data_IF_650441892800
#
_entry.id   IF_650441892800
#
_cell.length_a   1.000
_cell.length_b   1.000
_cell.length_c   1.000
_cell.angle_alpha   90.00
_cell.angle_beta   90.00
_cell.angle_gamma   90.00
#
_symmetry.space_group_name_H-M   'P 1'
#
loop_
_entity.id
_entity.type
_entity.pdbx_description
1 polymer ?
#
# COMPACT_ATOMS: atom_id res chain seq x y z
N UNK A 1 14.63 25.41 -28.53
CA UNK A 1 13.70 26.67 -28.74
C UNK A 1 13.68 26.74 -27.33
N UNK A 2 14.04 27.69 -26.80
CA UNK A 2 13.88 28.30 -25.43
C UNK A 2 12.35 28.44 -25.21
N UNK A 3 11.94 28.21 -24.18
CA UNK A 3 10.89 28.03 -23.31
C UNK A 3 10.62 29.94 -22.88
N UNK A 4 10.03 30.79 -23.35
CA UNK A 4 10.34 31.95 -22.60
C UNK A 4 9.19 31.54 -21.55
N UNK A 5 9.77 31.93 -20.23
CA UNK A 5 9.45 31.46 -19.28
C UNK A 5 8.18 33.02 -18.80
N UNK A 6 7.05 32.79 -19.57
CA UNK A 6 6.63 33.81 -19.36
C UNK A 6 6.63 34.57 -17.63
N UNK A 7 6.36 35.21 -16.81
CA UNK A 7 6.42 36.29 -15.82
C UNK A 7 5.04 35.86 -14.98
N UNK A 8 5.14 34.91 -13.97
CA UNK A 8 3.96 34.66 -13.66
C UNK A 8 3.28 33.25 -13.74
N UNK A 9 4.03 32.53 -14.75
CA UNK A 9 3.55 30.88 -14.99
C UNK A 9 4.20 29.91 -13.85
N UNK A 10 2.90 29.22 -13.21
CA UNK A 10 3.67 27.97 -12.16
C UNK A 10 4.77 27.48 -13.03
N UNK A 11 6.01 27.11 -11.86
CA UNK A 11 7.02 26.10 -12.77
C UNK A 11 6.16 25.05 -12.90
N UNK A 12 6.71 24.11 -14.36
CA UNK A 12 6.02 23.04 -14.68
C UNK A 12 6.74 21.81 -13.78
N UNK A 13 5.81 21.39 -13.33
CA UNK A 13 6.54 19.93 -12.70
C UNK A 13 6.92 18.42 -13.07
N UNK A 14 7.29 17.78 -12.16
CA UNK A 14 8.75 16.76 -12.92
C UNK A 14 8.20 16.12 -13.98
N UNK A 15 6.40 15.45 -13.25
CA UNK A 15 5.90 14.80 -14.06
C UNK A 15 4.87 15.38 -15.39
N UNK A 16 5.01 16.75 -15.77
CA UNK A 16 4.66 17.33 -16.65
C UNK A 16 5.98 18.06 -17.64
N UNK A 17 6.78 17.59 -17.67
CA UNK A 17 8.12 17.98 -18.67
C UNK A 17 8.38 16.74 -19.26
N UNK A 18 8.03 17.42 -20.76
CA UNK A 18 7.70 16.55 -21.78
C UNK A 18 9.91 15.66 -22.14
N UNK A 19 9.62 15.01 -22.56
CA UNK A 19 11.82 14.81 -23.36
C UNK A 19 11.36 15.74 -25.16
N UNK A 20 12.42 16.11 -25.37
CA UNK A 20 12.34 16.52 -26.50
C UNK A 20 12.95 15.48 -27.72
N UNK A 21 12.61 15.85 -29.07
CA UNK A 21 12.79 14.99 -30.00
C UNK A 21 14.20 14.31 -30.10
N UNK A 22 15.31 14.83 -29.30
CA UNK A 22 16.94 13.97 -29.41
C UNK A 22 16.65 13.22 -27.89
N UNK A 23 15.36 12.73 -27.39
CA UNK A 23 15.46 12.38 -26.15
C UNK A 23 15.69 12.60 -24.87
N UNK A 24 16.50 14.26 -24.86
CA UNK A 24 17.00 14.38 -23.29
C UNK A 24 15.26 14.82 -22.79
N UNK A 25 15.74 14.69 -21.56
CA UNK A 25 14.75 15.30 -20.73
C UNK A 25 15.65 16.31 -19.30
N UNK A 26 15.33 17.67 -19.53
CA UNK A 26 15.95 18.91 -18.49
C UNK A 26 14.78 19.35 -17.74
N UNK A 27 14.85 18.84 -16.59
CA UNK A 27 14.21 19.34 -15.09
C UNK A 27 14.73 20.09 -14.12
N UNK A 28 15.05 21.31 -13.90
CA UNK A 28 15.32 22.04 -12.88
C UNK A 28 14.21 22.68 -11.93
N UNK A 29 14.01 22.12 -10.51
CA UNK A 29 12.90 22.72 -9.67
C UNK A 29 13.39 24.26 -9.22
N UNK A 30 12.08 24.80 -9.21
CA UNK A 30 12.00 25.93 -8.45
C UNK A 30 12.98 26.06 -7.14
N UNK A 31 12.67 25.24 -6.53
CA UNK A 31 13.65 25.50 -5.12
C UNK A 31 14.91 24.56 -5.06
N UNK A 32 15.55 24.07 -5.76
CA UNK A 32 17.03 23.78 -5.72
C UNK A 32 17.62 24.83 -5.81
N UNK A 33 18.45 24.21 -4.82
CA UNK A 33 19.34 25.10 -3.97
C UNK A 33 21.10 24.30 -3.93
N UNK A 34 21.59 24.48 -5.08
CA UNK A 34 23.26 23.90 -5.10
C UNK A 34 24.25 24.22 -4.24
N UNK A 35 24.83 22.90 -3.55
CA UNK A 35 25.50 23.31 -2.33
C UNK A 35 24.83 22.11 -1.33
N UNK A 36 23.53 21.78 -0.86
CA UNK A 36 22.70 21.24 -0.24
C UNK A 36 23.03 20.09 0.15
N UNK A 37 23.26 19.59 1.07
CA UNK A 37 23.59 18.10 1.52
C UNK A 37 22.49 17.70 2.18
N UNK A 38 22.85 16.24 2.47
CA UNK A 38 21.56 15.10 2.35
C UNK A 38 20.53 15.57 3.55
N UNK A 39 20.84 16.05 4.51
CA UNK A 39 20.01 15.70 5.68
C UNK A 39 19.40 17.17 5.93
N UNK A 40 20.00 18.45 5.19
CA UNK A 40 19.66 19.45 4.79
C UNK A 40 18.50 19.60 3.91
N UNK A 41 18.50 18.54 3.00
CA UNK A 41 17.89 18.57 1.56
C UNK A 41 16.83 17.93 2.22
N UNK A 42 17.00 17.04 2.83
CA UNK A 42 15.66 16.37 3.55
C UNK A 42 14.82 16.92 4.66
N UNK A 43 15.25 17.63 5.40
CA UNK A 43 14.65 18.41 6.38
C UNK A 43 13.74 20.06 5.56
N UNK A 44 14.55 20.15 4.54
CA UNK A 44 13.58 21.03 3.78
C UNK A 44 12.26 20.73 3.05
N UNK A 45 12.68 19.83 2.43
CA UNK A 45 11.62 18.50 1.49
C UNK A 45 10.48 18.26 2.40
N UNK A 46 10.79 17.97 3.61
CA UNK A 46 10.08 17.52 5.09
C UNK A 46 8.94 18.77 4.92
N UNK A 47 9.71 19.85 5.43
CA UNK A 47 9.14 21.03 5.89
C UNK A 47 7.85 21.76 4.71
N UNK A 48 8.14 21.71 3.08
CA UNK A 48 7.56 21.37 2.45
C UNK A 48 6.50 20.94 1.98
N UNK A 49 6.63 19.65 1.94
CA UNK A 49 5.77 18.53 2.30
C UNK A 49 4.50 18.67 3.02
N UNK A 50 4.67 19.34 4.35
CA UNK A 50 3.27 19.18 5.49
C UNK A 50 3.27 20.75 5.20
N UNK A 51 3.73 21.40 4.40
CA UNK A 51 3.10 22.89 4.13
C UNK A 51 2.13 22.36 2.83
N UNK A 52 2.27 21.07 1.76
CA UNK A 52 1.76 21.23 1.01
C UNK A 52 0.68 20.30 0.64
N UNK A 53 0.86 19.71 1.75
CA UNK A 53 -0.22 18.12 2.44
C UNK A 53 -0.85 17.97 3.66
N UNK A 54 -1.44 19.22 4.18
CA UNK A 54 -1.68 19.53 5.59
C UNK A 54 -2.21 18.16 6.24
N UNK A 55 -3.37 17.86 5.74
CA UNK A 55 -3.60 16.55 6.42
C UNK A 55 -2.87 15.21 6.53
N UNK A 56 -2.55 15.36 5.34
CA UNK A 56 -1.11 14.07 5.19
C UNK A 56 0.14 14.31 6.38
N UNK A 57 0.36 13.03 7.03
CA UNK A 57 1.87 12.87 7.54
C UNK A 57 2.40 11.79 6.94
N UNK A 58 3.62 12.41 7.32
CA UNK A 58 4.95 11.38 6.35
C UNK A 58 5.83 11.11 7.41
N UNK A 59 7.09 10.13 6.72
CA UNK A 59 8.75 10.34 7.47
C UNK A 59 9.36 10.00 6.47
N UNK A 60 10.09 11.16 6.56
CA UNK A 60 11.32 11.58 5.73
C UNK A 60 12.18 10.36 5.94
N UNK A 61 12.98 9.79 5.04
CA UNK A 61 14.03 8.66 4.83
C UNK A 61 15.21 9.10 3.92
N UNK A 62 16.44 9.08 4.18
CA UNK A 62 17.32 9.45 3.69
C UNK A 62 18.09 8.26 3.18
N UNK A 63 18.73 7.83 1.90
CA UNK A 63 19.71 6.70 1.66
C UNK A 63 20.62 7.12 0.99
N UNK A 64 22.14 6.81 1.44
CA UNK A 64 23.30 6.83 0.18
C UNK A 64 23.61 5.72 -0.04
N UNK A 65 23.69 5.89 -1.39
CA UNK A 65 23.76 4.59 -2.57
C UNK A 65 25.20 5.42 -3.74
N UNK A 66 26.08 4.17 -3.90
CA UNK A 66 27.24 3.97 -4.33
C UNK A 66 27.57 5.03 -5.37
N UNK A 67 26.57 5.97 -5.65
CA UNK A 67 27.05 6.64 -6.81
C UNK A 67 26.15 7.40 -6.85
N UNK A 68 24.79 7.92 -5.69
CA UNK A 68 24.19 8.77 -5.12
C UNK A 68 23.14 8.67 -4.38
N UNK A 69 22.53 9.46 -4.19
CA UNK A 69 21.45 10.13 -2.51
C UNK A 69 20.06 10.00 -2.92
N UNK A 70 19.24 9.14 -1.64
CA UNK A 70 18.12 8.53 -2.16
C UNK A 70 17.10 9.89 -0.81
N UNK A 71 16.01 10.30 -1.58
CA UNK A 71 14.89 10.56 -0.22
C UNK A 71 13.77 9.85 -0.96
N UNK A 72 13.36 9.19 0.56
CA UNK A 72 11.87 8.62 0.84
C UNK A 72 11.24 9.19 1.26
N UNK A 73 9.90 9.54 0.61
CA UNK A 73 8.69 10.25 1.63
C UNK A 73 7.80 9.00 1.96
N UNK A 74 7.81 8.45 3.15
CA UNK A 74 6.62 7.65 3.59
C UNK A 74 5.43 8.18 4.45
N UNK A 75 4.40 7.94 3.69
CA UNK A 75 2.82 8.24 3.94
C UNK A 75 2.53 7.62 4.77
N UNK A 76 2.36 8.08 6.09
CA UNK A 76 1.91 7.23 7.48
C UNK A 76 0.56 7.44 7.76
N UNK A 77 -0.17 8.65 7.26
CA UNK A 77 -1.40 8.80 7.32
C UNK A 77 -1.98 10.08 6.24
N UNK A 78 -3.03 9.81 5.76
CA UNK A 78 -3.68 10.81 4.97
C UNK A 78 -5.23 10.47 5.14
N UNK A 79 -5.89 11.43 4.19
CA UNK A 79 -7.86 11.51 4.40
C UNK A 79 -7.98 10.80 3.37
N UNK A 80 -7.02 10.48 2.76
CA UNK A 80 -7.90 9.41 1.29
C UNK A 80 -8.11 7.68 1.25
N UNK A 81 -8.60 7.59 0.78
CA UNK A 81 -8.86 6.05 0.70
C UNK A 81 -7.39 5.79 -0.36
N UNK A 82 -6.18 5.36 -0.02
CA UNK A 82 -5.61 4.48 -1.05
C UNK A 82 -5.08 3.09 -1.21
N UNK A 83 -6.46 2.28 -0.96
CA UNK A 83 -6.51 1.29 -1.46
C UNK A 83 -6.68 1.12 -2.81
N UNK A 84 -7.21 1.84 -3.59
CA UNK A 84 -6.97 1.46 -5.23
C UNK A 84 -6.07 1.89 -5.52
N UNK A 85 -5.02 1.22 -6.39
CA UNK A 85 -4.16 1.07 -7.30
C UNK A 85 -4.00 2.82 -8.28
N UNK A 86 -4.98 3.26 -8.49
CA UNK A 86 -5.11 4.65 -9.28
C UNK A 86 -4.59 5.68 -8.50
N UNK A 87 -5.38 5.19 -7.18
CA UNK A 87 -5.42 6.68 -6.01
C UNK A 87 -3.90 6.58 -5.41
N UNK A 88 -3.41 5.32 -5.23
CA UNK A 88 -1.68 5.11 -5.08
C UNK A 88 -0.99 5.91 -6.01
N UNK A 89 -1.17 5.35 -7.20
CA UNK A 89 -0.48 6.40 -8.37
C UNK A 89 -0.57 8.03 -8.46
N UNK A 90 -1.58 8.24 -7.67
CA UNK A 90 -2.03 10.04 -8.32
C UNK A 90 -0.94 10.45 -7.15
N UNK A 91 -1.24 9.96 -5.52
CA UNK A 91 -0.39 10.77 -4.27
C UNK A 91 1.27 10.28 -4.76
N UNK A 92 1.53 9.15 -5.11
CA UNK A 92 2.90 8.83 -5.43
C UNK A 92 3.32 9.98 -6.54
N UNK A 93 2.70 10.59 -7.56
CA UNK A 93 3.00 11.44 -8.23
C UNK A 93 3.26 12.77 -7.71
N UNK A 94 1.84 13.21 -6.87
CA UNK A 94 1.58 14.04 -6.64
C UNK A 94 2.66 14.74 -6.06
N UNK A 95 3.42 13.44 -4.75
CA UNK A 95 4.78 13.76 -3.56
C UNK A 95 5.42 13.89 -4.26
N UNK A 96 5.90 12.95 -5.04
CA UNK A 96 7.65 12.81 -5.92
C UNK A 96 7.40 14.49 -6.55
N UNK A 97 6.68 14.62 -7.26
CA UNK A 97 6.68 16.62 -8.25
C UNK A 97 6.95 17.24 -6.99
N UNK A 98 6.74 17.23 -5.48
CA UNK A 98 6.61 18.10 -5.17
C UNK A 98 8.44 18.30 -4.05
N UNK A 99 8.57 16.98 -4.37
CA UNK A 99 10.06 16.53 -4.08
C UNK A 99 11.18 16.92 -4.78
N UNK A 100 10.70 16.72 -6.16
CA UNK A 100 11.79 17.10 -7.34
C UNK A 100 11.79 18.75 -7.45
N UNK A 101 10.82 19.35 -6.96
CA UNK A 101 11.01 20.70 -6.94
C UNK A 101 12.33 21.25 -6.35
N UNK A 102 12.90 20.30 -5.05
CA UNK A 102 14.12 20.30 -4.66
C UNK A 102 15.27 19.91 -5.65
N UNK A 103 15.56 19.23 -6.83
CA UNK A 103 16.47 18.85 -7.41
C UNK A 103 16.44 19.51 -9.24
N UNK A 104 17.14 18.18 -9.81
CA UNK A 104 17.54 18.51 -11.05
C UNK A 104 17.54 17.17 -11.38
N UNK A 105 17.07 17.01 -12.58
CA UNK A 105 17.37 15.74 -13.43
C UNK A 105 17.95 16.16 -14.59
N UNK A 106 18.71 15.34 -15.56
CA UNK A 106 19.21 15.73 -16.65
C UNK A 106 19.62 14.16 -17.45
N UNK A 107 18.51 13.98 -18.16
CA UNK A 107 18.88 12.32 -19.02
C UNK A 107 18.92 12.42 -20.71
N UNK A 108 19.03 11.60 -21.11
CA UNK A 108 18.86 11.07 -22.66
C UNK A 108 18.81 10.03 -22.70
N UNK A 109 17.68 9.20 -23.15
CA UNK A 109 17.05 8.01 -23.00
C UNK A 109 17.66 6.68 -24.32
N UNK A 110 18.09 8.60 -25.39
CA UNK A 110 19.03 7.05 -26.16
C UNK A 110 20.57 6.92 -26.17
N UNK A 111 21.10 7.80 -25.02
CA UNK A 111 22.16 7.82 -24.53
C UNK A 111 22.96 6.90 -23.03
N UNK A 112 21.81 6.10 -22.49
CA UNK A 112 21.60 5.46 -21.04
C UNK A 112 22.68 6.80 -20.45
N UNK A 113 21.97 7.95 -20.80
CA UNK A 113 22.48 8.69 -19.66
C UNK A 113 21.68 9.52 -18.89
N UNK A 114 21.88 9.52 -17.22
CA UNK A 114 20.77 10.00 -16.29
C UNK A 114 21.91 10.62 -15.42
N UNK A 115 21.77 11.49 -14.99
CA UNK A 115 22.06 12.62 -14.12
C UNK A 115 21.48 12.90 -13.65
N UNK A 116 21.15 12.94 -12.03
CA UNK A 116 19.99 13.43 -10.88
C UNK A 116 20.78 13.75 -9.83
N UNK A 117 20.15 15.23 -9.08
CA UNK A 117 20.33 15.82 -7.40
C UNK A 117 20.38 14.53 -6.68
N UNK A 118 19.35 13.61 -6.83
CA UNK A 118 18.96 12.76 -5.97
C UNK A 118 17.83 11.68 -6.30
N UNK A 119 17.55 10.55 -6.00
CA UNK A 119 16.76 9.81 -6.28
C UNK A 119 15.64 10.17 -5.44
N UNK A 120 14.15 10.13 -5.78
CA UNK A 120 13.21 10.22 -4.90
C UNK A 120 12.15 9.26 -5.47
N UNK A 121 11.84 8.39 -4.34
CA UNK A 121 10.63 7.56 -3.74
C UNK A 121 9.34 8.10 -3.08
N UNK A 122 8.72 8.19 -3.18
CA UNK A 122 6.90 8.23 -1.95
C UNK A 122 6.34 7.15 -2.29
N UNK A 123 5.93 6.23 -0.82
CA UNK A 123 5.48 5.25 -0.88
C UNK A 123 4.71 5.15 0.47
N UNK A 124 3.57 4.34 0.74
CA UNK A 124 2.95 4.03 2.05
C UNK A 124 3.56 3.06 2.78
N UNK A 125 3.69 4.04 4.20
CA UNK A 125 4.16 3.17 5.29
C UNK A 125 3.21 2.16 6.10
N UNK A 126 3.57 1.15 6.54
CA UNK A 126 2.59 0.48 7.33
C UNK A 126 1.80 0.81 8.23
N UNK A 127 1.74 2.32 8.97
CA UNK A 127 1.30 2.89 9.54
C UNK A 127 -0.18 3.70 9.13
N UNK A 128 0.14 3.94 7.53
CA UNK A 128 -0.92 4.30 7.07
C UNK A 128 -1.91 3.68 7.36
N UNK A 129 -1.98 1.87 6.65
CA UNK A 129 -2.95 1.19 6.78
C UNK A 129 -3.37 0.72 8.31
N UNK A 130 -2.65 1.12 9.33
CA UNK A 130 -3.66 0.46 10.82
C UNK A 130 -4.24 2.12 11.08
N UNK A 131 -4.10 3.19 10.45
CA UNK A 131 -4.81 4.46 10.47
C UNK A 131 -5.91 4.31 9.64
N UNK A 132 -6.02 4.04 8.71
CA UNK A 132 -6.94 3.67 7.33
C UNK A 132 -8.01 2.67 8.10
N UNK A 133 -7.21 1.42 8.35
CA UNK A 133 -8.04 0.62 9.08
C UNK A 133 -9.11 0.90 10.53
N UNK A 134 -8.61 1.90 11.11
CA UNK A 134 -8.91 2.49 12.81
C UNK A 134 -10.04 3.61 12.04
N UNK A 135 -10.34 4.38 11.04
CA UNK A 135 -11.00 5.46 10.32
C UNK A 135 -12.01 4.49 9.94
N UNK A 136 -11.83 3.72 9.18
CA UNK A 136 -13.21 2.89 8.37
C UNK A 136 -13.84 2.04 9.65
N UNK A 137 -13.29 1.41 10.52
CA UNK A 137 -13.66 0.48 10.83
C UNK A 137 -13.37 -1.28 10.47
N UNK A 138 -13.69 -2.25 11.26
CA UNK A 138 -13.21 -3.70 10.59
C UNK A 138 -14.44 -3.43 9.50
N UNK A 139 -13.70 -3.56 8.55
CA UNK A 139 -14.64 -4.29 7.13
C UNK A 139 -15.80 -4.98 7.03
N UNK A 140 -15.27 -6.54 7.93
CA UNK A 140 -15.86 -7.35 8.42
C UNK A 140 -15.87 -7.64 10.38
N UNK A 141 -16.74 -6.94 10.81
CA UNK A 141 -16.72 -7.11 12.11
C UNK A 141 -17.35 -8.71 12.31
N UNK A 142 -16.25 -9.28 13.33
CA UNK A 142 -16.50 -10.78 13.71
C UNK A 142 -16.25 -10.66 15.08
N UNK A 143 -17.72 -10.79 15.99
CA UNK A 143 -17.26 -10.81 17.28
C UNK A 143 -16.32 -12.24 17.87
N UNK A 144 -15.23 -12.09 18.42
CA UNK A 144 -14.30 -12.67 19.03
C UNK A 144 -14.83 -13.95 20.04
N UNK A 145 -15.98 -14.30 19.54
CA UNK A 145 -16.44 -15.15 20.96
C UNK A 145 -16.51 -16.98 20.90
N UNK A 146 -15.78 -17.19 20.10
CA UNK A 146 -14.71 -18.74 19.97
C UNK A 146 -13.19 -18.38 19.53
N UNK A 147 -12.40 -18.80 20.34
CA UNK A 147 -10.32 -19.19 20.10
C UNK A 147 -10.30 -19.81 18.96
N UNK A 148 -9.29 -19.57 18.39
CA UNK A 148 -9.33 -20.24 17.31
C UNK A 148 -8.56 -21.76 17.88
N UNK A 149 -8.32 -22.17 18.81
CA UNK A 149 -8.07 -23.63 19.71
C UNK A 149 -9.36 -23.98 19.95
N UNK A 150 -10.69 -23.28 20.39
CA UNK A 150 -12.15 -23.74 20.33
C UNK A 150 -12.42 -24.15 19.12
N UNK A 151 -12.72 -23.16 17.86
CA UNK A 151 -12.73 -23.40 16.67
C UNK A 151 -12.43 -24.60 16.11
N UNK A 152 -10.91 -24.98 16.18
CA UNK A 152 -10.26 -26.25 15.79
C UNK A 152 -10.82 -27.61 16.41
N UNK A 153 -11.35 -27.31 18.02
CA UNK A 153 -11.89 -28.50 18.54
C UNK A 153 -13.17 -29.08 18.34
N UNK A 154 -14.39 -27.31 17.16
CA UNK A 154 -15.65 -27.76 17.60
C UNK A 154 -15.50 -28.12 15.57
N UNK A 155 -14.53 -27.64 15.18
CA UNK A 155 -15.27 -27.78 13.66
C UNK A 155 -14.71 -29.30 12.95
N UNK A 156 -15.67 -29.99 12.08
CA UNK A 156 -15.04 -31.30 11.59
C UNK A 156 -15.25 -31.76 10.54
N UNK A 157 -14.82 -32.93 9.62
CA UNK A 157 -15.41 -32.93 8.18
C UNK A 157 -16.77 -33.66 8.11
N UNK A 158 -17.56 -32.64 7.30
CA UNK A 158 -18.82 -32.55 6.65
C UNK A 158 -19.93 -31.58 7.24
N UNK A 159 -18.88 -30.59 7.81
CA UNK A 159 -19.23 -28.89 7.89
C UNK A 159 -18.97 -28.34 6.79
N UNK A 160 -19.66 -27.49 6.65
CA UNK A 160 -19.22 -26.49 5.33
C UNK A 160 -19.15 -25.09 5.23
N UNK A 161 -17.98 -24.73 4.65
CA UNK A 161 -17.43 -22.59 4.43
C UNK A 161 -18.31 -22.19 3.36
N UNK A 162 -18.97 -21.17 3.52
CA UNK A 162 -19.24 -20.57 2.57
C UNK A 162 -18.42 -19.32 2.80
N UNK A 163 -17.79 -19.23 1.75
CA UNK A 163 -16.84 -17.99 1.46
C UNK A 163 -17.66 -16.68 1.05
N UNK A 164 -17.92 -15.78 2.08
CA UNK A 164 -19.36 -14.58 1.88
C UNK A 164 -18.38 -13.28 1.53
N UNK A 165 -16.67 -13.26 1.74
CA UNK A 165 -15.93 -11.86 1.97
C UNK A 165 -14.62 -12.70 1.58
N UNK A 166 -14.32 -11.95 0.35
CA UNK A 166 -12.11 -11.87 0.04
C UNK A 166 -11.97 -10.93 -0.15
N UNK A 167 -10.46 -11.16 -0.83
CA UNK A 167 -9.77 -9.90 -1.51
C UNK A 167 -10.69 -10.02 -2.86
N UNK A 168 -10.53 -9.44 -3.64
CA UNK A 168 -10.86 -8.29 -4.91
C UNK A 168 -10.54 -9.54 -5.92
N UNK A 169 -11.48 -10.15 -6.81
CA UNK A 169 -10.69 -11.40 -7.90
C UNK A 169 -11.02 -12.62 -6.89
N UNK A 170 -10.92 -12.67 -5.66
CA UNK A 170 -10.98 -14.55 -5.26
C UNK A 170 -11.97 -15.23 -5.89
N UNK A 171 -11.53 -16.12 -7.03
CA UNK A 171 -12.43 -17.04 -7.82
C UNK A 171 -13.91 -17.78 -6.85
N UNK A 172 -13.76 -17.93 -5.46
CA UNK A 172 -14.72 -18.88 -4.69
C UNK A 172 -15.50 -17.65 -4.13
N UNK A 173 -15.97 -16.43 -4.10
CA UNK A 173 -16.61 -16.09 -3.74
C UNK A 173 -17.67 -16.23 -3.74
N UNK A 174 -18.70 -16.76 -2.89
CA UNK A 174 -19.80 -17.01 -2.71
C UNK A 174 -19.97 -18.16 -3.18
N UNK A 175 -18.69 -19.03 -3.01
CA UNK A 175 -19.29 -20.54 -2.88
C UNK A 175 -19.20 -21.27 -1.66
N UNK A 176 -20.12 -22.33 -1.32
CA UNK A 176 -20.36 -23.39 -0.01
C UNK A 176 -19.13 -23.87 -0.29
N UNK A 177 -18.17 -24.81 0.20
CA UNK A 177 -17.95 -26.00 0.36
C UNK A 177 -17.62 -26.33 1.37
N UNK A 178 -17.47 -28.09 1.17
CA UNK A 178 -17.69 -29.02 2.54
C UNK A 178 -16.18 -29.01 2.69
N UNK A 179 -15.91 -29.37 4.33
CA UNK A 179 -14.71 -29.96 5.07
C UNK A 179 -14.84 -31.72 4.62
N UNK A 180 -13.68 -31.44 3.79
CA UNK A 180 -13.30 -33.25 3.75
C UNK A 180 -12.30 -33.57 4.75
N UNK A 181 -11.36 -32.81 5.69
CA UNK A 181 -10.62 -33.37 6.71
C UNK A 181 -10.24 -31.72 7.24
N UNK A 182 -9.96 -32.07 8.71
CA UNK A 182 -9.64 -30.98 9.34
C UNK A 182 -8.18 -31.84 10.39
N UNK A 183 -6.79 -30.56 10.01
CA UNK A 183 -5.84 -31.40 10.63
C UNK A 183 -5.48 -30.22 11.69
N UNK A 184 -4.51 -30.25 12.25
CA UNK A 184 -3.78 -29.53 13.02
C UNK A 184 -3.42 -28.12 12.43
N UNK A 185 -3.12 -27.91 11.27
CA UNK A 185 -2.31 -26.34 10.73
C UNK A 185 -3.50 -26.28 9.71
N UNK A 186 -4.66 -26.84 8.97
CA UNK A 186 -5.23 -26.62 8.10
C UNK A 186 -6.81 -27.52 7.85
N UNK A 187 -7.37 -26.99 6.96
CA UNK A 187 -8.75 -27.39 6.31
C UNK A 187 -8.49 -27.68 5.28
N UNK A 188 -8.89 -28.97 4.66
CA UNK A 188 -9.43 -29.98 3.51
C UNK A 188 -10.58 -28.89 2.61
N UNK A 189 -10.72 -28.75 1.99
CA UNK A 189 -12.22 -28.20 1.26
C UNK A 189 -12.41 -29.26 -0.12
N UNK A 190 -13.50 -29.54 -0.66
CA UNK A 190 -14.14 -29.64 -1.55
C UNK A 190 -13.08 -29.59 -2.88
N UNK A 191 -12.67 -30.05 -4.07
CA UNK A 191 -11.74 -29.61 -4.75
C UNK A 191 -10.36 -29.47 -4.27
N UNK A 192 -10.03 -30.43 -3.50
CA UNK A 192 -8.73 -30.20 -2.94
C UNK A 192 -7.89 -28.70 -2.72
N UNK A 193 -9.19 -27.98 -2.11
CA UNK A 193 -8.73 -26.10 -1.66
C UNK A 193 -8.24 -26.73 -0.82
N UNK A 194 -7.32 -25.94 0.06
CA UNK A 194 -6.55 -25.93 2.08
C UNK A 194 -7.22 -24.27 2.18
N UNK A 195 -7.04 -24.77 3.06
CA UNK A 195 -7.54 -23.16 4.15
C UNK A 195 -6.78 -23.37 5.51
N UNK A 196 -5.73 -22.74 5.39
CA UNK A 196 -4.46 -22.82 6.42
C UNK A 196 -4.95 -21.99 7.40
N UNK A 197 -4.80 -22.23 9.00
CA UNK A 197 -5.05 -21.30 9.79
C UNK A 197 -4.45 -20.32 10.15
N UNK A 198 -4.87 -19.33 10.37
CA UNK A 198 -3.64 -18.10 10.84
C UNK A 198 -2.87 -18.44 11.99
N UNK A 199 -1.79 -17.61 12.87
CA UNK A 199 -2.05 -16.77 14.16
C UNK A 199 -3.29 -16.47 14.53
N UNK A 200 -3.63 -16.88 15.99
CA UNK A 200 -4.64 -16.65 16.62
C UNK A 200 -5.01 -15.36 17.03
N UNK A 201 -3.47 -13.95 16.95
CA UNK A 201 -4.18 -12.81 16.53
C UNK A 201 -5.15 -12.09 15.73
N UNK A 202 -5.00 -13.04 14.30
CA UNK A 202 -5.32 -13.06 13.05
C UNK A 202 -6.21 -14.22 12.85
N UNK A 203 -7.02 -14.53 13.88
CA UNK A 203 -8.54 -14.68 13.62
C UNK A 203 -9.52 -14.19 14.73
N UNK A 204 -10.63 -14.60 14.24
CA UNK A 204 -11.79 -14.25 15.09
C UNK A 204 -13.27 -14.97 14.53
N UNK A 205 -13.97 -15.64 15.38
CA UNK A 205 -15.01 -16.42 15.11
C UNK A 205 -16.21 -16.11 16.05
N UNK A 206 -17.57 -15.88 15.99
CA UNK A 206 -18.63 -15.81 16.75
C UNK A 206 -19.69 -16.73 16.59
N UNK A 207 -19.23 -17.45 16.05
CA UNK A 207 -20.08 -19.32 16.62
C UNK A 207 -20.44 -19.59 14.98
N UNK A 208 -20.98 -18.82 14.19
CA UNK A 208 -21.35 -18.92 13.00
C UNK A 208 -20.32 -18.20 11.73
N UNK A 209 -19.85 -16.99 11.67
CA UNK A 209 -18.91 -16.23 11.29
C UNK A 209 -17.95 -16.76 11.79
N UNK A 210 -16.71 -16.66 10.56
CA UNK A 210 -15.45 -17.29 10.66
C UNK A 210 -14.55 -16.30 10.06
N UNK A 211 -13.67 -15.26 10.56
CA UNK A 211 -12.91 -14.58 9.49
C UNK A 211 -11.41 -15.02 10.04
N UNK A 212 -10.42 -15.36 9.06
CA UNK A 212 -9.05 -15.19 8.73
C UNK A 212 -8.49 -13.91 8.23
N UNK A 213 -7.87 -13.72 8.99
CA UNK A 213 -7.04 -12.30 8.39
C UNK A 213 -6.08 -13.03 7.41
N UNK A 214 -6.04 -12.45 6.36
CA UNK A 214 -4.58 -12.42 5.18
C UNK A 214 -3.91 -11.42 4.64
N UNK A 215 -3.77 -10.64 5.39
CA UNK A 215 -3.41 -9.02 5.52
C UNK A 215 -1.91 -9.22 5.20
N UNK A 216 -1.66 -8.32 3.91
CA UNK A 216 0.12 -8.15 4.14
C UNK A 216 0.29 -6.55 4.98
N UNK A 217 1.66 -6.21 4.99
CA UNK A 217 1.96 -5.00 5.59
C UNK A 217 1.45 -3.90 4.37
N UNK A 218 1.19 -3.93 3.39
CA UNK A 218 0.79 -3.41 2.24
C UNK A 218 -0.57 -3.50 2.28
N UNK A 219 -2.07 -4.44 3.16
CA UNK A 219 -3.25 -4.03 2.92
C UNK A 219 -3.73 -5.18 4.15
N UNK A 220 -3.83 -4.62 5.49
CA UNK A 220 -4.00 -5.23 6.95
C UNK A 220 -4.97 -5.97 6.61
N UNK A 221 -5.65 -5.08 5.79
CA UNK A 221 -7.60 -5.80 6.10
C UNK A 221 -7.75 -6.31 4.92
N UNK A 222 -7.19 -6.88 4.13
CA UNK A 222 -7.41 -8.14 3.88
C UNK A 222 -7.60 -9.59 4.57
N UNK A 223 -8.86 -9.90 4.53
CA UNK A 223 -9.13 -11.10 5.06
C UNK A 223 -9.85 -11.80 4.28
N UNK A 224 -10.37 -13.26 4.72
CA UNK A 224 -11.43 -13.94 3.94
C UNK A 224 -12.28 -14.23 4.97
N UNK A 225 -13.93 -13.85 4.87
CA UNK A 225 -15.11 -14.02 5.94
C UNK A 225 -15.82 -15.27 5.35
N UNK A 226 -15.57 -16.58 6.14
CA UNK A 226 -16.73 -17.37 5.86
C UNK A 226 -17.49 -17.64 6.67
N UNK A 227 -19.02 -18.42 6.04
CA UNK A 227 -19.97 -18.65 7.05
C UNK A 227 -19.60 -19.94 7.23
N UNK A 228 -19.76 -20.37 8.66
CA UNK A 228 -19.21 -21.69 9.13
C UNK A 228 -21.19 -22.60 9.01
N UNK A 229 -21.77 -23.65 8.10
CA UNK A 229 -22.84 -24.08 8.11
C UNK A 229 -21.75 -25.75 8.81
N UNK A 230 -22.51 -25.79 10.15
CA UNK A 230 -22.37 -26.95 10.83
C UNK A 230 -22.99 -27.92 10.13
N UNK A 231 -22.59 -29.04 10.04
CA UNK A 231 -23.61 -30.47 9.58
C UNK A 231 -24.73 -30.66 10.67
N UNK A 232 -25.88 -30.61 10.07
CA UNK A 232 -26.92 -30.83 10.68
C UNK A 232 -26.97 -31.64 11.70
N UNK A 233 -27.22 -31.66 12.88
CA UNK A 233 -27.15 -32.86 14.43
C UNK A 233 -27.81 -33.69 13.76
N UNK A 234 -28.29 -34.68 12.60
CA UNK A 234 -28.46 -35.67 12.69
C UNK A 234 -28.48 -36.84 14.22
#
# INVERSE_FOLDING_TARGET
MTDVSTPGASARLYSQTPFDERGNFHYQGDLHRPGDNLATLAARIEGHLKTKFPDTRFAIRTEQLGRGRKIIAEILDAPADLTARDAQNDVFVAVRDQMERFGFTRSNVYQDLHNCSFYCEARIGQAYWAALSARRGPKNPVDAKVSLAAFKKQVRAGDSLKLVDAPAGHRALGTTRAITQVRSGDLILEGRSYLSFPRASAFACDGRLVRISNGSEYDPDSHLLYEWLRRDAA
#
